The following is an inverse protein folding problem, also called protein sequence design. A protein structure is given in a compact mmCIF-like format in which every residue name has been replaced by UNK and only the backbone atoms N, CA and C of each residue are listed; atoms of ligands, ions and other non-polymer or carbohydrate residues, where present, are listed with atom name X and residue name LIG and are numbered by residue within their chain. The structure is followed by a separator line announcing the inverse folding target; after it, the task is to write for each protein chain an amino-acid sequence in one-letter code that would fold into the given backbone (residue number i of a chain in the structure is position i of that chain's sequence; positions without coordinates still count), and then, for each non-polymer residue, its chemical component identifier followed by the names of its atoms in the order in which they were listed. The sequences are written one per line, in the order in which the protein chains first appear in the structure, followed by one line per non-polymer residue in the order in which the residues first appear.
data_IF_376350143706
#
_entry.id   IF_376350143706
#
_cell.length_a   1.000
_cell.length_b   1.000
_cell.length_c   1.000
_cell.angle_alpha   90.00
_cell.angle_beta   90.00
_cell.angle_gamma   90.00
#
_symmetry.space_group_name_H-M   'P 1'
#
loop_
_entity.id
_entity.type
_entity.pdbx_description
1 polymer ?
#
# COMPACT_ATOMS: atom_id res chain seq x y z
N UNK A 1 -74.98 -28.74 50.53
CA UNK A 1 -73.52 -29.15 51.37
C UNK A 1 -72.59 -29.92 50.51
N UNK A 2 -71.41 -29.58 50.25
CA UNK A 2 -70.40 -28.58 50.37
C UNK A 2 -69.50 -27.97 49.49
N UNK A 3 -69.10 -26.39 49.58
CA UNK A 3 -68.49 -25.17 49.03
C UNK A 3 -67.40 -26.22 48.65
N UNK A 4 -66.76 -25.96 47.18
CA UNK A 4 -65.23 -26.09 47.04
C UNK A 4 -64.82 -24.73 45.84
N UNK A 5 -63.90 -24.16 46.40
CA UNK A 5 -63.37 -22.73 45.51
C UNK A 5 -62.66 -22.52 44.61
N UNK A 6 -63.30 -21.63 43.83
CA UNK A 6 -62.12 -21.50 42.61
C UNK A 6 -60.80 -21.35 42.69
N UNK A 7 -59.70 -21.82 41.92
CA UNK A 7 -58.15 -21.24 41.43
C UNK A 7 -58.47 -21.06 40.45
N UNK A 8 -58.32 -20.35 39.64
CA UNK A 8 -57.22 -20.03 38.09
C UNK A 8 -55.82 -19.55 38.46
N UNK A 9 -55.41 -20.92 37.79
CA UNK A 9 -53.82 -20.80 37.77
C UNK A 9 -53.11 -19.95 36.38
N UNK A 10 -52.62 -18.51 37.17
CA UNK A 10 -51.96 -18.22 36.14
C UNK A 10 -50.43 -18.34 35.99
N UNK A 11 -50.29 -19.13 34.70
CA UNK A 11 -49.00 -19.16 34.15
C UNK A 11 -47.86 -18.54 33.65
N UNK A 12 -47.27 -17.81 35.35
CA UNK A 12 -46.00 -17.34 34.63
C UNK A 12 -44.97 -17.43 33.75
N UNK A 13 -44.65 -17.19 32.41
CA UNK A 13 -44.04 -17.73 31.59
C UNK A 13 -42.68 -16.70 32.28
N UNK A 14 -41.48 -17.85 33.07
CA UNK A 14 -40.63 -17.10 33.21
C UNK A 14 -39.87 -17.35 31.99
N UNK A 15 -39.45 -16.17 31.25
CA UNK A 15 -38.32 -15.97 30.31
C UNK A 15 -37.08 -16.13 30.76
N UNK A 16 -36.03 -17.35 30.68
CA UNK A 16 -35.01 -17.89 31.68
C UNK A 16 -33.49 -16.42 30.14
N UNK A 17 -33.14 -15.80 30.40
CA UNK A 17 -32.51 -14.77 29.90
C UNK A 17 -30.85 -16.03 30.17
N UNK A 18 -31.06 -16.52 29.02
CA UNK A 18 -29.35 -17.01 28.87
C UNK A 18 -28.34 -16.17 28.62
N UNK A 19 -27.11 -15.86 29.59
CA UNK A 19 -26.35 -14.85 28.86
C UNK A 19 -25.76 -15.27 27.86
N UNK A 20 -25.85 -13.74 26.83
CA UNK A 20 -25.28 -13.95 25.72
C UNK A 20 -23.96 -14.21 26.16
N UNK A 21 -23.60 -14.93 25.20
CA UNK A 21 -21.96 -15.22 25.48
C UNK A 21 -21.36 -14.64 24.48
N UNK A 22 -20.15 -13.84 25.17
CA UNK A 22 -19.57 -12.73 24.22
C UNK A 22 -19.22 -13.43 23.24
N UNK A 23 -19.67 -13.02 22.10
CA UNK A 23 -19.10 -13.08 20.72
C UNK A 23 -17.44 -12.49 20.64
N UNK A 24 -17.00 -13.74 20.71
CA UNK A 24 -15.29 -13.23 20.40
C UNK A 24 -15.10 -12.77 19.23
N UNK A 25 -15.00 -11.17 18.85
CA UNK A 25 -14.38 -10.66 17.67
C UNK A 25 -12.86 -11.63 17.21
N UNK A 26 -13.09 -12.38 16.01
CA UNK A 26 -12.22 -13.09 15.63
C UNK A 26 -10.83 -12.00 16.07
N UNK A 27 -10.34 -12.81 17.32
CA UNK A 27 -8.97 -12.83 17.50
C UNK A 27 -7.96 -12.31 16.35
N UNK A 28 -7.54 -11.17 16.19
CA UNK A 28 -7.03 -10.41 15.11
C UNK A 28 -5.49 -11.07 15.39
N UNK A 29 -5.04 -11.69 14.55
CA UNK A 29 -3.51 -12.23 14.47
C UNK A 29 -2.74 -11.30 13.99
N UNK A 30 -2.12 -11.03 15.46
CA UNK A 30 -1.23 -9.50 15.01
C UNK A 30 0.28 -9.79 14.15
N UNK A 31 0.19 -9.47 12.94
CA UNK A 31 1.76 -10.26 12.22
C UNK A 31 2.21 -8.72 11.91
N UNK A 32 3.87 -8.63 12.48
CA UNK A 32 4.63 -7.45 11.95
C UNK A 32 5.32 -7.69 10.69
N UNK A 33 5.73 -7.26 9.44
CA UNK A 33 6.37 -6.70 8.63
C UNK A 33 7.50 -6.00 8.54
N UNK A 34 8.26 -6.20 8.43
CA UNK A 34 9.39 -4.95 8.85
C UNK A 34 11.05 -6.17 8.58
N UNK A 35 11.90 -5.33 8.19
CA UNK A 35 13.31 -5.45 8.08
C UNK A 35 14.29 -4.66 8.87
N UNK A 36 15.63 -4.87 9.28
CA UNK A 36 17.08 -4.26 9.57
C UNK A 36 17.04 -2.75 8.87
N UNK A 37 16.31 -2.65 8.08
CA UNK A 37 16.23 -1.14 7.43
C UNK A 37 15.14 -0.85 6.38
N UNK A 38 14.67 0.56 6.17
CA UNK A 38 13.62 0.45 5.03
C UNK A 38 13.47 0.02 3.87
N UNK A 39 14.66 -1.01 3.33
CA UNK A 39 14.75 -1.39 2.37
C UNK A 39 14.43 -2.90 2.32
N UNK A 40 14.69 -3.55 3.67
CA UNK A 40 14.20 -4.61 4.19
C UNK A 40 12.90 -4.70 4.39
N UNK A 41 12.41 -3.61 4.82
CA UNK A 41 11.09 -3.34 5.42
C UNK A 41 9.69 -3.24 4.23
N UNK A 42 10.42 -3.04 2.85
CA UNK A 42 9.45 -2.75 1.69
C UNK A 42 9.93 -3.69 0.99
N UNK A 43 10.83 -4.70 1.11
CA UNK A 43 10.95 -6.56 0.94
C UNK A 43 10.32 -7.09 1.02
N UNK A 44 10.19 -6.96 2.81
CA UNK A 44 8.88 -7.82 3.73
C UNK A 44 7.75 -7.48 3.23
N UNK A 45 7.36 -6.24 3.34
CA UNK A 45 5.81 -6.05 2.85
C UNK A 45 5.71 -6.62 1.28
N UNK A 46 6.04 -6.52 0.78
CA UNK A 46 6.51 -7.16 -0.91
C UNK A 46 6.29 -9.01 -0.71
N UNK A 47 7.43 -9.09 -0.23
CA UNK A 47 7.21 -11.09 0.07
C UNK A 47 5.30 -11.30 0.94
N UNK A 48 5.15 -10.54 1.49
CA UNK A 48 3.82 -10.76 2.25
C UNK A 48 3.15 -10.35 1.33
N UNK A 49 2.77 -9.88 0.25
CA UNK A 49 1.49 -9.28 -0.25
C UNK A 49 1.47 -10.12 -1.85
N UNK A 50 3.05 -9.78 -2.92
CA UNK A 50 3.08 -10.43 -4.08
C UNK A 50 3.54 -11.63 -4.55
N UNK A 51 2.90 -12.53 -4.99
CA UNK A 51 3.27 -13.82 -5.72
C UNK A 51 4.25 -12.96 -6.87
N UNK A 52 5.31 -14.15 -7.08
CA UNK A 52 6.25 -14.10 -8.40
C UNK A 52 5.44 -13.57 -9.85
N UNK A 53 6.30 -13.09 -11.10
CA UNK A 53 6.28 -12.93 -12.02
C UNK A 53 4.50 -11.43 -12.11
N UNK A 54 5.43 -10.37 -11.18
CA UNK A 54 3.94 -9.14 -11.33
C UNK A 54 4.10 -8.85 -12.54
N UNK A 55 2.75 -8.02 -12.93
CA UNK A 55 3.07 -7.12 -14.11
C UNK A 55 4.19 -5.50 -14.29
N UNK A 56 3.87 -5.11 -13.02
CA UNK A 56 5.55 -4.10 -13.04
C UNK A 56 5.72 -4.14 -11.52
N UNK A 57 6.79 -3.62 -10.87
CA UNK A 57 7.39 -3.57 -9.90
C UNK A 57 7.77 -1.75 -9.83
N UNK A 58 7.14 -0.96 -8.96
CA UNK A 58 7.56 0.38 -8.84
C UNK A 58 8.67 0.57 -7.52
N UNK A 59 9.69 1.60 -8.36
CA UNK A 59 11.14 1.40 -7.34
C UNK A 59 11.24 3.18 -7.35
N UNK A 60 11.52 3.77 -6.10
CA UNK A 60 11.88 5.07 -5.81
C UNK A 60 12.88 4.94 -4.92
N UNK A 61 13.64 6.46 -4.48
CA UNK A 61 14.90 6.31 -3.79
C UNK A 61 14.11 6.49 -2.05
N UNK A 62 14.97 5.91 -1.08
CA UNK A 62 14.65 5.59 0.22
C UNK A 62 15.62 6.82 1.14
N UNK A 63 15.84 8.01 0.44
CA UNK A 63 16.80 8.31 1.12
C UNK A 63 15.76 9.91 1.29
N UNK A 64 15.17 10.40 0.58
CA UNK A 64 14.71 11.74 0.39
C UNK A 64 12.88 11.85 0.17
N UNK A 65 12.27 10.63 0.17
CA UNK A 65 11.15 10.48 0.13
C UNK A 65 9.94 11.29 -0.79
N UNK A 66 10.17 12.34 -1.55
CA UNK A 66 9.02 12.87 -2.42
C UNK A 66 8.58 11.88 -3.30
N UNK A 67 9.36 11.83 -4.01
CA UNK A 67 8.64 10.77 -5.09
C UNK A 67 7.85 9.39 -5.10
N UNK A 68 8.50 8.61 -3.98
CA UNK A 68 7.95 7.35 -3.32
C UNK A 68 5.78 7.74 -2.51
N UNK A 69 6.18 8.76 -2.54
CA UNK A 69 4.37 9.57 -1.58
C UNK A 69 3.37 9.52 -2.98
N UNK A 70 3.71 9.86 -4.35
CA UNK A 70 2.99 10.35 -5.07
C UNK A 70 2.77 8.61 -5.48
N UNK A 71 3.76 8.24 -5.86
CA UNK A 71 4.34 6.95 -6.28
C UNK A 71 3.05 5.65 -5.38
N UNK A 72 2.89 6.04 -4.39
CA UNK A 72 1.89 4.80 -3.51
C UNK A 72 0.55 4.65 -4.21
N UNK A 73 -0.41 5.78 -4.41
CA UNK A 73 -1.66 5.37 -4.74
C UNK A 73 -1.20 4.88 -6.37
N UNK A 74 -0.57 4.90 -7.28
CA UNK A 74 -0.45 4.22 -8.69
C UNK A 74 -0.09 2.96 -8.24
N UNK A 75 1.03 3.06 -7.50
CA UNK A 75 0.96 1.11 -7.14
C UNK A 75 0.36 0.50 -6.41
N UNK A 76 -0.88 1.14 -5.68
CA UNK A 76 -1.94 0.43 -5.18
C UNK A 76 -2.97 0.31 -6.42
N UNK A 77 -3.54 1.44 -7.09
CA UNK A 77 -4.13 1.06 -8.10
C UNK A 77 -3.64 0.11 -9.76
N UNK A 78 -1.75 -0.61 -9.31
CA UNK A 78 -2.03 -1.35 -10.49
C UNK A 78 -1.48 -2.95 -9.88
N UNK A 79 -1.74 -2.45 -8.01
CA UNK A 79 -1.59 -3.71 -7.48
C UNK A 79 -0.15 -4.35 -7.35
N UNK A 80 0.72 -3.28 -7.48
CA UNK A 80 1.82 -3.23 -7.64
C UNK A 80 3.32 -2.83 -6.49
N UNK A 81 4.08 -4.11 -6.27
CA UNK A 81 4.87 -3.38 -5.02
C UNK A 81 5.63 -1.95 -5.32
N UNK A 82 5.78 -1.74 -4.08
CA UNK A 82 6.70 -0.39 -4.19
C UNK A 82 8.32 -1.09 -3.52
N UNK A 83 9.32 -1.00 -4.27
CA UNK A 83 10.56 -0.97 -3.37
C UNK A 83 11.77 0.55 -3.55
N UNK A 84 12.46 0.09 -2.53
CA UNK A 84 13.65 0.69 -2.37
C UNK A 84 14.59 0.99 -3.00
N UNK A 85 15.71 2.24 -3.19
CA UNK A 85 17.12 2.20 -3.76
C UNK A 85 17.87 2.93 -3.01
N UNK A 86 19.26 2.84 -2.85
CA UNK A 86 19.92 4.29 -3.06
C UNK A 86 20.04 4.80 -4.31
N UNK A 87 20.35 5.95 -3.73
CA UNK A 87 20.54 7.08 -4.85
C UNK A 87 21.61 6.58 -6.11
N UNK A 88 23.12 5.68 -5.56
CA UNK A 88 23.91 5.34 -6.78
C UNK A 88 23.66 3.55 -6.04
N UNK A 89 22.61 3.50 -6.04
CA UNK A 89 23.08 1.55 -5.60
C UNK A 89 21.30 0.96 -5.12
N UNK A 90 21.54 -0.64 -5.78
CA UNK A 90 20.73 -1.73 -5.10
C UNK A 90 21.01 -2.10 -3.68
N UNK A 91 19.76 -2.14 -2.88
CA UNK A 91 20.48 -2.48 -1.44
C UNK A 91 20.12 -4.36 -1.95
N UNK A 92 20.91 -5.18 -0.99
CA UNK A 92 20.97 -6.17 -1.58
C UNK A 92 19.27 -6.64 -0.97
N UNK A 93 18.48 -6.43 -0.23
CA UNK A 93 17.24 -6.66 -0.06
C UNK A 93 16.13 -6.43 -1.07
N UNK A 94 16.45 -4.76 -1.62
CA UNK A 94 15.81 -4.78 -3.15
C UNK A 94 16.10 -5.72 -4.50
N UNK A 95 17.47 -6.28 -4.46
CA UNK A 95 17.81 -7.10 -5.45
C UNK A 95 17.45 -8.43 -5.17
N UNK A 96 17.44 -9.00 -3.97
CA UNK A 96 16.92 -10.46 -3.71
C UNK A 96 15.36 -10.42 -4.02
N UNK A 97 14.59 -8.95 -4.05
CA UNK A 97 13.48 -9.02 -3.75
C UNK A 97 12.46 -8.89 -5.22
N UNK A 98 13.88 -8.07 -6.06
CA UNK A 98 13.15 -8.22 -7.75
C UNK A 98 13.74 -9.61 -8.32
N UNK A 99 14.34 -10.14 -7.61
CA UNK A 99 14.68 -11.61 -8.44
C UNK A 99 13.81 -12.22 -8.06
N UNK A 100 13.09 -12.51 -6.60
CA UNK A 100 11.80 -13.60 -6.32
C UNK A 100 10.68 -13.06 -7.17
N UNK A 101 10.54 -11.21 -7.43
CA UNK A 101 9.21 -11.12 -8.16
C UNK A 101 9.11 -11.11 -9.73
N UNK A 102 10.48 -11.03 -10.40
CA UNK A 102 10.46 -11.49 -11.89
C UNK A 102 9.64 -10.41 -12.38
N UNK A 103 9.61 -9.29 -12.26
CA UNK A 103 8.68 -8.23 -12.57
C UNK A 103 8.69 -8.13 -14.25
N UNK A 104 7.65 -7.99 -15.13
CA UNK A 104 7.68 -7.96 -16.38
C UNK A 104 8.35 -6.45 -16.86
N UNK A 105 7.94 -5.39 -15.92
CA UNK A 105 8.57 -4.23 -16.50
C UNK A 105 8.83 -3.84 -15.22
N UNK A 106 10.25 -2.31 -15.04
CA UNK A 106 9.96 -1.63 -13.45
C UNK A 106 9.60 -0.22 -14.11
N UNK A 107 9.49 0.53 -12.89
CA UNK A 107 9.38 1.74 -13.39
C UNK A 107 9.92 2.94 -11.69
N UNK A 108 10.85 3.53 -12.49
CA UNK A 108 11.72 4.20 -11.35
C UNK A 108 10.81 5.20 -11.38
N UNK A 109 10.67 5.99 -10.15
CA UNK A 109 9.92 7.12 -9.73
C UNK A 109 11.35 7.99 -8.89
N UNK A 110 11.44 9.33 -9.87
CA UNK A 110 12.03 10.09 -9.23
C UNK A 110 13.76 10.39 -10.49
N UNK A 111 13.72 11.55 -10.47
CA UNK A 111 15.06 12.11 -11.29
C UNK A 111 16.43 11.35 -11.30
N UNK A 112 17.34 11.58 -12.30
CA UNK A 112 18.46 10.94 -12.12
C UNK A 112 19.23 11.17 -11.32
N UNK A 113 19.02 12.53 -10.34
CA UNK A 113 19.82 13.03 -9.00
C UNK A 113 19.57 11.63 -7.50
N UNK A 114 18.38 11.52 -8.00
CA UNK A 114 17.73 10.45 -7.00
C UNK A 114 17.61 9.42 -6.89
N UNK A 115 17.70 8.66 -8.13
CA UNK A 115 18.05 7.10 -8.61
C UNK A 115 18.62 7.71 -9.91
N UNK A 116 19.75 6.93 -9.65
CA UNK A 116 20.99 7.47 -10.72
C UNK A 116 20.97 6.72 -11.96
N UNK A 117 21.38 7.02 -13.02
CA UNK A 117 21.57 5.92 -14.23
C UNK A 117 22.09 4.43 -14.08
N UNK A 118 23.18 4.61 -13.15
CA UNK A 118 23.43 3.25 -13.16
C UNK A 118 22.65 2.25 -12.24
N UNK A 119 22.01 2.99 -11.13
CA UNK A 119 20.71 2.03 -10.93
C UNK A 119 19.78 1.39 -11.41
N UNK A 120 19.30 2.55 -12.71
CA UNK A 120 18.35 2.30 -13.94
C UNK A 120 18.95 0.89 -14.59
N UNK A 121 20.35 1.11 -14.89
CA UNK A 121 21.00 -0.12 -15.25
C UNK A 121 21.04 -1.11 -14.79
N UNK A 122 21.33 -0.98 -13.49
CA UNK A 122 20.81 -2.62 -12.45
C UNK A 122 20.04 -3.03 -12.91
N UNK A 123 18.50 -2.19 -12.67
CA UNK A 123 17.57 -2.48 -12.45
C UNK A 123 17.10 -3.15 -13.85
N UNK A 124 18.03 -2.93 -14.97
CA UNK A 124 16.96 -3.34 -16.02
C UNK A 124 17.54 -5.00 -16.29
N UNK A 125 18.53 -5.31 -15.64
CA UNK A 125 19.13 -7.17 -15.30
C UNK A 125 17.43 -7.80 -14.58
N UNK A 126 16.80 -7.35 -14.05
CA UNK A 126 15.73 -7.94 -13.61
C UNK A 126 14.24 -8.05 -14.11
N UNK A 127 13.96 -7.79 -15.42
CA UNK A 127 12.92 -7.59 -16.45
C UNK A 127 13.44 -7.37 -17.83
N UNK A 128 12.56 -8.38 -18.69
CA UNK A 128 12.43 -8.09 -20.03
C UNK A 128 11.99 -7.11 -20.47
N UNK A 129 10.84 -6.98 -19.90
CA UNK A 129 10.21 -5.42 -20.83
C UNK A 129 10.30 -4.18 -20.43
N UNK A 130 11.78 -3.95 -19.97
CA UNK A 130 12.14 -2.31 -19.64
C UNK A 130 11.91 -1.90 -18.80
N UNK A 131 12.73 -0.80 -18.52
CA UNK A 131 12.58 0.45 -17.16
C UNK A 131 12.31 1.61 -17.62
N UNK A 132 11.40 1.88 -17.17
CA UNK A 132 10.57 3.43 -17.75
C UNK A 132 11.44 4.05 -16.57
N UNK A 133 11.19 5.35 -16.70
CA UNK A 133 11.35 6.46 -15.66
C UNK A 133 10.64 7.61 -15.32
N UNK A 134 9.51 7.81 -14.47
CA UNK A 134 8.54 9.40 -14.09
C UNK A 134 9.38 9.99 -13.19
N UNK A 135 9.65 11.21 -14.11
CA UNK A 135 9.92 12.44 -13.01
C UNK A 135 9.55 14.13 -13.48
N UNK A 136 9.63 14.48 -12.80
CA UNK A 136 9.30 15.57 -12.95
C UNK A 136 11.00 17.30 -12.00
N UNK A 137 11.05 18.40 -12.84
CA UNK A 137 12.20 18.92 -12.38
C UNK A 137 12.09 18.91 -11.29
N UNK A 138 11.15 19.18 -10.37
CA UNK A 138 10.74 18.80 -8.68
C UNK A 138 9.67 17.82 -8.30
N UNK A 139 9.65 17.39 -7.01
CA UNK A 139 8.33 16.82 -6.21
C UNK A 139 6.97 16.61 -6.81
N UNK A 140 6.46 18.76 -6.82
CA UNK A 140 5.33 18.55 -7.68
C UNK A 140 5.21 17.99 -8.92
N UNK A 141 5.74 18.09 -9.66
CA UNK A 141 5.99 18.03 -11.21
C UNK A 141 6.38 16.54 -11.36
N UNK A 142 6.95 15.77 -10.69
CA UNK A 142 6.89 14.33 -10.54
C UNK A 142 5.49 13.68 -10.08
N UNK A 143 4.93 14.22 -8.53
CA UNK A 143 3.32 13.69 -8.85
C UNK A 143 2.24 14.08 -9.63
N UNK A 144 2.50 15.67 -10.55
CA UNK A 144 2.03 15.64 -11.60
C UNK A 144 1.64 14.65 -13.00
N UNK A 145 3.10 14.37 -13.37
CA UNK A 145 3.18 13.50 -14.12
C UNK A 145 2.58 11.79 -14.03
N UNK A 146 3.47 11.18 -12.62
CA UNK A 146 2.57 9.50 -11.73
C UNK A 146 0.88 9.79 -12.01
N UNK A 147 0.44 11.26 -11.68
CA UNK A 147 -1.22 11.33 -11.96
C UNK A 147 -1.21 11.13 -13.13
N UNK A 148 -0.86 11.76 -14.02
CA UNK A 148 -0.92 11.54 -15.71
C UNK A 148 -0.86 10.57 -16.36
N UNK A 149 0.18 9.64 -15.78
CA UNK A 149 0.33 7.88 -16.11
C UNK A 149 -0.29 7.10 -15.72
N UNK A 150 -0.97 7.31 -14.84
CA UNK A 150 -1.80 6.24 -14.20
C UNK A 150 -3.47 6.72 -14.05
N UNK A 151 -3.53 7.65 -13.64
CA UNK A 151 -5.06 8.09 -13.24
C UNK A 151 -5.35 8.55 -14.55
N UNK A 152 -6.74 8.24 -15.00
CA UNK A 152 -7.61 8.91 -16.59
C UNK A 152 -7.95 10.15 -16.31
N UNK A 153 -8.22 11.07 -16.81
CA UNK A 153 -8.87 12.30 -17.01
C UNK A 153 -10.51 12.09 -16.27
N UNK A 154 -10.29 13.47 -15.28
CA UNK A 154 -11.97 13.18 -14.62
C UNK A 154 -12.22 11.96 -13.81
N UNK A 155 -11.29 11.60 -13.13
CA UNK A 155 -11.24 11.03 -11.76
C UNK A 155 -12.10 11.78 -10.94
N UNK A 156 -13.28 10.94 -9.44
CA UNK A 156 -13.85 11.83 -8.98
C UNK A 156 -13.59 12.34 -8.37
N UNK A 157 -12.26 12.27 -7.36
CA UNK A 157 -11.45 12.43 -6.24
C UNK A 157 -9.99 12.40 -6.34
N UNK A 158 -9.57 13.58 -6.20
CA UNK A 158 -7.52 13.58 -6.05
C UNK A 158 -7.78 14.53 -4.56
N UNK A 159 -6.36 14.01 -4.09
CA UNK A 159 -5.39 14.20 -2.54
C UNK A 159 -4.58 15.21 -3.11
N UNK A 160 -4.87 16.19 -2.39
CA UNK A 160 -3.54 17.39 -2.18
C UNK A 160 -2.73 17.15 -0.79
N UNK A 161 -1.52 16.91 -0.80
CA UNK A 161 -1.04 17.11 0.45
C UNK A 161 0.61 18.03 0.60
N UNK A 162 0.93 19.04 0.66
CA UNK A 162 1.83 20.08 1.04
C UNK A 162 3.06 18.82 0.53
N UNK A 163 3.74 19.20 -0.44
CA UNK A 163 5.29 18.74 -0.75
C UNK A 163 6.15 18.96 0.07
N UNK A 164 6.24 19.94 1.50
CA UNK A 164 7.11 20.52 1.89
C UNK A 164 7.64 19.59 3.16
N UNK A 165 6.31 18.71 3.63
CA UNK A 165 6.11 17.67 4.58
C UNK A 165 5.47 16.39 4.15
N UNK A 166 5.68 15.02 4.73
CA UNK A 166 5.25 14.03 4.49
C UNK A 166 4.17 13.07 5.26
N UNK A 167 3.62 13.79 6.39
CA UNK A 167 2.60 12.91 6.96
C UNK A 167 0.98 13.23 6.70
N UNK A 168 0.76 13.91 5.58
CA UNK A 168 -0.32 13.85 4.92
C UNK A 168 -0.29 13.53 3.52
N UNK A 169 0.34 13.25 3.10
CA UNK A 169 0.60 12.69 1.91
C UNK A 169 1.02 11.15 1.97
N UNK A 170 1.83 10.66 3.22
CA UNK A 170 1.38 9.69 3.53
C UNK A 170 0.11 8.77 3.93
N UNK A 171 -0.32 9.27 4.69
CA UNK A 171 -1.97 9.05 5.25
C UNK A 171 -2.65 9.02 3.68
N UNK A 172 -2.59 9.80 3.07
CA UNK A 172 -3.52 9.99 2.04
C UNK A 172 -3.33 9.03 1.19
N UNK A 173 -2.24 8.63 0.94
CA UNK A 173 -1.66 7.66 0.06
C UNK A 173 -2.88 6.19 0.01
N UNK A 174 -3.27 5.83 1.39
CA UNK A 174 -4.21 4.67 1.57
C UNK A 174 -5.38 5.02 1.16
N UNK A 175 -6.11 6.14 1.22
CA UNK A 175 -6.97 7.04 0.89
C UNK A 175 -7.59 7.13 -0.46
N UNK A 176 -6.15 7.78 -1.25
CA UNK A 176 -6.20 7.46 -2.76
C UNK A 176 -6.10 6.13 -3.42
N UNK A 177 -5.23 4.82 -2.36
CA UNK A 177 -5.17 3.84 -2.73
C UNK A 177 -6.98 2.96 -3.14
N UNK A 178 -7.50 3.24 -1.98
CA UNK A 178 -8.75 2.63 -1.74
C UNK A 178 -9.86 3.38 -2.43
N UNK A 179 -9.89 4.61 -2.81
CA UNK A 179 -10.82 5.15 -3.94
C UNK A 179 -10.67 5.84 -5.14
N UNK A 180 -9.09 5.33 -5.46
CA UNK A 180 -9.12 5.24 -6.71
C UNK A 180 -8.40 6.71 -7.19
N UNK A 181 -8.02 8.14 -6.32
CA UNK A 181 -7.68 8.83 -6.78
C UNK A 181 -6.08 9.04 -6.49
N UNK A 182 -5.24 10.30 -7.67
CA UNK A 182 -3.96 10.23 -7.62
C UNK A 182 -3.44 10.99 -6.01
N UNK A 183 -2.66 11.39 -5.76
CA UNK A 183 -2.19 12.45 -4.74
C UNK A 183 -1.01 13.09 -5.57
N UNK A 184 -1.63 14.76 -5.25
CA UNK A 184 -0.73 15.45 -5.69
C UNK A 184 -0.21 16.35 -4.48
N UNK A 185 1.06 17.05 -4.88
CA UNK A 185 2.08 17.54 -3.85
C UNK A 185 1.77 18.81 -4.11
#
# INVERSE_FOLDING_TARGET
MTRGTRLLLAAIVAAVLAPASPTHAAEATIGRLWGADRYATAAAISQATFAPGVPVAFVATGQDFPDSLAGGPAAARLRAPMLLTLARGLPDATRAELSRLQPARIVILGGTTVVSPTVEAQLAAYTAGGVTRIAGADRYATAAAVSAAYFPAGVPVAYVATGATFPDALTAGAAAAALGGPVLL
#
